data_IF_083112706574
#
_entry.id   IF_083112706574
#
_cell.length_a   1.000
_cell.length_b   1.000
_cell.length_c   1.000
_cell.angle_alpha   90.00
_cell.angle_beta   90.00
_cell.angle_gamma   90.00
#
_symmetry.space_group_name_H-M   'P 1'
#
loop_
_entity.id
_entity.type
_entity.pdbx_description
1 polymer ?
#
# COMPACT_ATOMS: atom_id res chain seq x y z
N UNK A 1 -23.57 0.11 10.89
CA UNK A 1 -23.15 -0.41 9.74
C UNK A 1 -21.47 -0.61 10.20
N UNK A 2 -20.53 -0.14 10.29
CA UNK A 2 -19.52 -0.12 11.33
C UNK A 2 -19.28 0.47 12.80
N UNK A 3 -18.29 -0.87 13.37
CA UNK A 3 -18.17 -0.54 14.55
C UNK A 3 -17.00 0.07 15.30
N UNK A 4 -16.79 0.52 16.27
CA UNK A 4 -15.55 1.02 17.10
C UNK A 4 -14.79 -0.01 17.38
N UNK A 5 -13.03 0.52 16.66
CA UNK A 5 -12.19 -0.91 16.51
C UNK A 5 -12.58 -1.68 15.81
N UNK A 6 -13.34 -1.52 14.49
CA UNK A 6 -13.76 -3.07 13.94
C UNK A 6 -12.47 -3.04 12.46
N UNK A 7 -11.16 -2.59 13.15
CA UNK A 7 -10.44 -2.55 11.86
C UNK A 7 -10.41 -1.85 10.41
N UNK A 8 -9.63 -0.92 9.96
CA UNK A 8 -9.65 -0.06 8.60
C UNK A 8 -9.82 -1.20 7.38
N UNK A 9 -9.95 -2.49 7.40
CA UNK A 9 -10.13 -3.59 6.54
C UNK A 9 -11.25 -3.75 6.23
N UNK A 10 -12.17 -3.69 7.39
CA UNK A 10 -13.89 -3.89 7.54
C UNK A 10 -14.40 -2.62 7.04
N UNK A 11 -13.74 -1.28 6.73
CA UNK A 11 -14.31 -0.44 5.97
C UNK A 11 -14.29 -0.50 4.92
N UNK A 12 -15.66 -0.44 4.34
CA UNK A 12 -16.14 0.10 2.84
C UNK A 12 -15.03 1.39 2.25
N UNK A 13 -14.21 0.95 1.78
CA UNK A 13 -13.35 2.39 1.59
C UNK A 13 -13.77 2.84 -0.29
N UNK A 14 -13.73 4.21 -0.49
CA UNK A 14 -13.71 4.62 -2.18
C UNK A 14 -13.00 3.80 -3.21
N UNK A 15 -14.19 3.24 -3.68
CA UNK A 15 -13.21 2.24 -4.81
C UNK A 15 -11.83 3.11 -5.87
N UNK A 16 -10.80 3.09 -5.67
CA UNK A 16 -9.60 3.15 -5.82
C UNK A 16 -8.43 2.16 -5.89
N UNK A 17 -7.75 3.02 -6.98
CA UNK A 17 -6.25 2.20 -6.87
C UNK A 17 -5.66 1.37 -5.91
N UNK A 18 -5.64 1.94 -4.80
CA UNK A 18 -5.41 1.01 -3.49
C UNK A 18 -5.85 0.00 -3.35
N UNK A 19 -7.31 -0.29 -3.22
CA UNK A 19 -8.06 -1.52 -3.05
C UNK A 19 -7.81 -2.36 -4.27
N UNK A 20 -7.75 -1.80 -5.95
CA UNK A 20 -7.68 -2.22 -6.82
C UNK A 20 -6.65 -2.97 -6.59
N UNK A 21 -5.44 -2.73 -6.50
CA UNK A 21 -4.02 -3.16 -6.44
C UNK A 21 -3.70 -4.21 -5.53
N UNK A 22 -4.31 -3.90 -4.39
CA UNK A 22 -4.49 -4.75 -3.20
C UNK A 22 -5.02 -6.25 -3.42
N UNK A 23 -6.04 -5.77 -4.24
CA UNK A 23 -6.57 -7.04 -5.18
C UNK A 23 -5.90 -8.16 -6.10
N UNK A 24 -5.39 -7.22 -6.97
CA UNK A 24 -4.22 -7.90 -7.96
C UNK A 24 -3.47 -8.98 -7.28
N UNK A 25 -2.86 -8.08 -5.79
CA UNK A 25 -1.66 -8.66 -5.19
C UNK A 25 -1.88 -9.98 -4.23
N UNK A 26 -3.46 -9.94 -4.12
CA UNK A 26 -3.56 -10.81 -2.95
C UNK A 26 -4.18 -12.40 -4.05
N UNK A 27 -4.78 -11.71 -4.79
CA UNK A 27 -5.36 -12.62 -5.69
C UNK A 27 -4.38 -13.40 -7.52
N UNK A 28 -3.24 -12.82 -7.14
CA UNK A 28 -2.11 -13.26 -7.73
C UNK A 28 -1.96 -14.29 -6.94
N UNK A 29 -1.28 -14.51 -5.95
CA UNK A 29 -0.60 -14.83 -4.40
C UNK A 29 0.63 -14.08 -4.29
N UNK A 30 0.80 -12.61 -4.41
CA UNK A 30 1.82 -12.08 -4.21
C UNK A 30 3.04 -12.63 -2.91
N UNK A 31 4.27 -12.51 -2.70
CA UNK A 31 4.97 -13.19 -1.62
C UNK A 31 5.25 -11.61 -0.95
N UNK A 32 5.20 -10.37 -1.11
CA UNK A 32 4.59 -9.45 -0.26
C UNK A 32 4.74 -9.42 1.20
N UNK A 33 4.99 -8.80 2.20
CA UNK A 33 5.14 -9.08 3.50
C UNK A 33 3.82 -8.16 3.71
N UNK A 34 3.19 -8.12 5.04
CA UNK A 34 1.56 -7.65 5.23
C UNK A 34 1.63 -6.42 4.88
N UNK A 35 2.38 -5.60 5.72
CA UNK A 35 3.19 -4.58 5.82
C UNK A 35 3.22 -4.08 4.69
N UNK A 36 3.87 -4.05 3.88
CA UNK A 36 4.24 -3.78 1.88
C UNK A 36 2.64 -4.02 1.44
N UNK A 37 1.70 -5.05 1.40
CA UNK A 37 0.19 -4.69 0.98
C UNK A 37 -0.68 -3.61 1.43
N UNK A 38 -0.53 -3.59 3.18
CA UNK A 38 -1.17 -2.93 4.10
C UNK A 38 -1.16 -1.33 3.20
N UNK A 39 0.59 -1.02 3.26
CA UNK A 39 0.92 0.34 2.56
C UNK A 39 0.36 0.56 1.05
N UNK A 40 -0.07 -0.23 0.48
CA UNK A 40 -0.21 -0.59 -0.91
C UNK A 40 -1.99 0.03 -0.51
N UNK A 41 -2.75 -0.89 0.13
CA UNK A 41 -4.20 -0.70 0.17
C UNK A 41 -4.56 0.85 1.15
N UNK A 42 -3.98 1.57 1.45
CA UNK A 42 -4.32 2.75 2.34
C UNK A 42 -3.20 3.97 2.74
N UNK A 43 -2.29 4.00 1.28
CA UNK A 43 -1.36 5.11 1.04
C UNK A 43 -2.61 6.36 0.51
N UNK A 44 -3.27 6.13 0.09
CA UNK A 44 -4.32 7.35 -0.35
C UNK A 44 -4.87 7.55 1.14
N UNK A 45 -5.15 7.17 2.26
CA UNK A 45 -5.96 7.01 3.34
C UNK A 45 -5.85 8.36 4.10
N UNK A 46 -5.47 9.57 3.48
CA UNK A 46 -4.88 10.80 4.08
C UNK A 46 -5.32 11.17 5.32
N UNK A 47 -6.93 11.22 5.47
CA UNK A 47 -7.21 11.55 6.32
C UNK A 47 -6.80 10.54 7.85
N UNK A 48 -6.69 9.39 7.62
CA UNK A 48 -5.73 8.96 8.67
C UNK A 48 -4.94 8.81 8.87
N UNK A 49 -4.00 8.34 7.72
CA UNK A 49 -2.63 8.47 7.99
C UNK A 49 -1.98 9.86 8.41
N UNK A 50 -2.53 11.01 7.64
CA UNK A 50 -1.58 12.54 8.22
C UNK A 50 -2.51 13.41 8.82
N UNK A 51 -3.71 13.03 8.79
CA UNK A 51 -4.60 14.04 9.52
C UNK A 51 -5.17 13.61 10.93
N UNK A 52 -5.19 12.02 11.59
CA UNK A 52 -5.47 11.80 12.19
C UNK A 52 -6.98 11.59 12.62
N UNK A 53 -7.96 11.56 11.36
CA UNK A 53 -9.92 11.15 11.55
C UNK A 53 -9.77 9.02 11.37
N UNK A 54 -10.54 8.80 11.56
CA UNK A 54 -11.00 7.75 11.48
C UNK A 54 -10.20 6.43 12.60
N UNK A 55 -9.66 7.01 13.83
CA UNK A 55 -8.88 6.59 14.72
C UNK A 55 -9.81 5.58 14.86
N UNK A 56 -11.65 6.03 16.06
CA UNK A 56 -12.35 5.05 15.85
C UNK A 56 -12.48 3.84 15.73
N UNK A 57 -12.03 3.92 14.16
CA UNK A 57 -12.73 2.44 13.59
C UNK A 57 -11.03 1.59 13.89
N UNK A 58 -9.73 1.93 13.52
CA UNK A 58 -8.54 1.69 13.76
C UNK A 58 -8.24 0.25 14.65
N UNK A 59 -8.33 -0.56 14.93
CA UNK A 59 -7.41 -1.33 15.86
C UNK A 59 -6.18 -1.76 15.75
N UNK A 60 -5.61 -2.60 17.32
CA UNK A 60 -4.34 -2.82 16.85
C UNK A 60 -2.94 -2.86 15.87
N UNK A 61 -3.93 -3.68 14.77
CA UNK A 61 -3.01 -4.08 13.64
C UNK A 61 -3.00 -2.87 13.27
N UNK A 62 -3.80 -2.04 12.62
CA UNK A 62 -3.84 -0.77 12.08
C UNK A 62 -2.88 0.53 12.54
N UNK A 63 -2.66 -0.15 13.99
CA UNK A 63 -1.82 0.97 14.77
C UNK A 63 -0.62 0.88 14.50
N UNK A 64 -0.15 -0.55 14.35
CA UNK A 64 1.42 -1.24 14.24
C UNK A 64 1.91 -0.65 12.40
N UNK A 65 0.62 -0.88 11.69
CA UNK A 65 1.33 -0.83 10.40
C UNK A 65 0.81 0.28 9.75
N UNK A 66 0.36 1.74 10.82
CA UNK A 66 0.87 2.71 10.16
C UNK A 66 2.12 3.26 10.02
N UNK A 67 3.42 2.80 10.16
CA UNK A 67 4.68 2.98 10.31
C UNK A 67 5.20 2.79 8.62
N UNK A 68 4.83 1.26 8.45
CA UNK A 68 4.82 1.28 6.74
C UNK A 68 3.98 2.49 6.15
N UNK A 69 2.84 2.54 6.09
CA UNK A 69 2.38 3.65 5.11
C UNK A 69 2.61 4.98 5.70
N UNK A 70 3.44 5.59 6.64
CA UNK A 70 4.06 6.82 6.76
C UNK A 70 5.26 6.93 5.89
N UNK A 71 5.80 5.51 6.04
CA UNK A 71 7.18 5.41 5.23
C UNK A 71 6.90 5.48 3.60
N UNK A 72 6.37 5.04 3.03
CA UNK A 72 5.45 4.52 1.95
C UNK A 72 5.50 6.34 1.52
N UNK A 73 4.16 7.01 2.18
CA UNK A 73 4.00 8.25 2.16
C UNK A 73 4.83 9.47 1.63
N UNK A 74 6.35 8.63 2.92
CA UNK A 74 6.84 10.14 2.93
C UNK A 74 8.06 9.87 0.90
N UNK A 75 7.96 8.36 1.03
CA UNK A 75 8.60 8.02 -0.76
C UNK A 75 7.92 8.47 -1.74
N UNK A 76 6.86 8.35 -1.83
CA UNK A 76 5.94 9.07 -2.85
C UNK A 76 5.53 10.00 -2.88
N UNK A 77 5.60 11.18 -1.97
CA UNK A 77 5.45 12.57 -1.56
C UNK A 77 6.66 13.03 -2.17
N UNK A 78 7.27 12.89 -1.42
CA UNK A 78 8.65 13.67 -1.53
C UNK A 78 9.74 13.36 -2.87
N UNK A 79 9.74 12.06 -3.39
CA UNK A 79 10.30 11.92 -4.57
C UNK A 79 9.94 12.34 -5.88
N UNK A 80 8.88 12.81 -5.90
CA UNK A 80 8.67 13.76 -6.93
C UNK A 80 9.57 14.66 -7.44
N UNK A 81 10.55 14.44 -8.36
CA UNK A 81 11.06 15.85 -9.30
C UNK A 81 11.04 15.43 -10.73
N UNK A 82 11.47 16.76 -11.02
CA UNK A 82 11.42 16.98 -12.58
C UNK A 82 12.38 16.18 -13.67
N UNK A 83 13.17 15.68 -12.64
CA UNK A 83 14.40 14.63 -13.42
C UNK A 83 14.23 13.29 -12.77
N UNK A 84 13.94 12.91 -14.12
CA UNK A 84 13.81 11.23 -14.50
C UNK A 84 14.63 10.67 -14.12
N UNK A 85 14.73 9.29 -13.25
CA UNK A 85 15.45 8.72 -13.11
C UNK A 85 16.27 7.67 -14.48
N UNK A 86 17.53 7.38 -14.64
CA UNK A 86 17.98 6.48 -15.88
C UNK A 86 17.38 4.93 -15.50
N UNK A 87 15.77 4.58 -16.13
CA UNK A 87 15.29 3.19 -16.37
C UNK A 87 15.78 2.33 -16.77
N UNK A 88 16.59 2.50 -17.69
CA UNK A 88 17.41 1.04 -18.68
C UNK A 88 18.16 0.73 -17.42
N UNK A 89 19.28 1.92 -16.63
CA UNK A 89 19.61 1.25 -15.59
C UNK A 89 19.22 0.55 -13.75
N UNK A 90 17.84 0.84 -14.11
CA UNK A 90 17.46 0.69 -12.67
C UNK A 90 16.31 -0.52 -12.86
N UNK A 91 15.45 -0.90 -13.99
CA UNK A 91 15.37 -1.96 -14.82
C UNK A 91 15.66 -3.68 -14.14
N UNK A 92 16.98 -3.80 -14.60
CA UNK A 92 17.39 -5.09 -14.00
C UNK A 92 17.61 -5.22 -12.37
N UNK A 93 17.29 -4.26 -11.87
CA UNK A 93 17.48 -3.92 -10.24
C UNK A 93 15.49 -4.51 -9.80
N UNK A 94 14.55 -3.91 -10.48
CA UNK A 94 13.93 -4.10 -10.22
C UNK A 94 13.27 -5.03 -10.65
N UNK A 95 13.21 -5.19 -11.92
CA UNK A 95 12.88 -6.71 -12.39
C UNK A 95 13.07 -8.08 -11.25
N UNK A 96 14.67 -8.11 -10.42
CA UNK A 96 14.99 -9.40 -9.60
C UNK A 96 14.11 -8.63 -8.50
N UNK A 97 13.54 -7.97 -8.07
CA UNK A 97 12.45 -7.71 -7.20
C UNK A 97 11.37 -8.20 -7.75
N UNK A 98 10.76 -7.92 -8.94
CA UNK A 98 9.47 -8.60 -9.45
C UNK A 98 9.16 -10.37 -9.78
N UNK A 99 10.56 -10.97 -10.19
CA UNK A 99 10.62 -12.17 -9.97
C UNK A 99 10.53 -13.01 -8.65
N UNK A 100 11.22 -11.92 -7.79
CA UNK A 100 10.80 -12.41 -6.15
C UNK A 100 9.59 -12.95 -5.87
N UNK A 101 8.90 -10.98 -5.96
CA UNK A 101 8.37 -11.33 -4.92
C UNK A 101 6.63 -10.73 -5.51
N UNK A 102 6.55 -11.28 -6.94
CA UNK A 102 5.29 -11.17 -7.97
C UNK A 102 5.66 -11.42 -9.24
N UNK A 103 6.06 -12.77 -9.63
CA UNK A 103 6.60 -13.41 -10.66
C UNK A 103 5.82 -14.02 -11.57
N UNK A 104 6.00 -14.00 -12.82
CA UNK A 104 4.75 -14.44 -13.61
C UNK A 104 3.91 -13.51 -14.25
N UNK A 105 3.00 -14.06 -14.88
CA UNK A 105 1.99 -12.97 -15.49
C UNK A 105 1.09 -12.83 -14.79
N UNK A 106 0.72 -11.71 -14.43
CA UNK A 106 -0.35 -11.10 -13.33
C UNK A 106 -1.61 -10.54 -14.18
N UNK A 107 -2.89 -10.98 -13.24
CA UNK A 107 -3.97 -10.87 -14.04
C UNK A 107 -4.73 -9.60 -13.32
N UNK A 108 -4.39 -8.81 -14.25
CA UNK A 108 -5.09 -7.60 -13.79
C UNK A 108 -6.72 -7.34 -13.90
#
# INVERSE_FOLDING_TARGET
>A
MYTAGCGLENLKMCWSHDEYMYQVLINHGSKLPDDALYAIRFHSFYPYHSHGAYKQFANDKDKQLLDAVLMMNACDLYSKNDEKPDIEQLKPYYQSLIDKYIPGDVAW
#
